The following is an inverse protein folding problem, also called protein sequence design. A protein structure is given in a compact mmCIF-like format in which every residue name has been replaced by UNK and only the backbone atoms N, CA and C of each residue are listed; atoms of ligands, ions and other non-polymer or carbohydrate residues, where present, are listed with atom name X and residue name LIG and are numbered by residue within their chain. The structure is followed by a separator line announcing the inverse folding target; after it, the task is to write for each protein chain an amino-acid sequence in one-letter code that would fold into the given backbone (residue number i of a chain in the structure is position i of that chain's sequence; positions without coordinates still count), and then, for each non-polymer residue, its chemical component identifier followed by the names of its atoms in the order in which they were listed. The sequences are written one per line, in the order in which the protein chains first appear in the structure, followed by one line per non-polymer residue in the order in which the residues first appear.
data_IF_022959843770
#
_entry.id   IF_022959843770
#
_cell.length_a   1.000
_cell.length_b   1.000
_cell.length_c   1.000
_cell.angle_alpha   90.00
_cell.angle_beta   90.00
_cell.angle_gamma   90.00
#
_symmetry.space_group_name_H-M   'P 1'
#
loop_
_entity.id
_entity.type
_entity.pdbx_description
1 polymer ?
#
# COMPACT_ATOMS: atom_id res chain seq x y z
N UNK A 1 3.86 -16.21 10.02
CA UNK A 1 2.87 -17.31 10.46
C UNK A 1 1.85 -17.19 9.56
N UNK A 2 1.64 -18.23 9.49
CA UNK A 2 1.24 -19.13 8.33
C UNK A 2 -0.44 -18.98 7.77
N UNK A 3 -1.02 -18.73 6.30
CA UNK A 3 -2.20 -19.16 5.78
C UNK A 3 -3.08 -20.10 6.91
N UNK A 4 -4.22 -19.79 7.25
CA UNK A 4 -5.29 -20.60 7.94
C UNK A 4 -4.60 -20.74 9.44
N UNK A 5 -3.99 -19.91 9.79
CA UNK A 5 -3.97 -19.88 11.47
C UNK A 5 -5.07 -18.19 11.75
N UNK A 6 -6.35 -17.92 11.45
CA UNK A 6 -6.56 -16.84 11.43
C UNK A 6 -6.53 -16.77 13.15
N UNK A 7 -7.17 -17.56 13.99
CA UNK A 7 -7.68 -17.61 15.46
C UNK A 7 -5.89 -17.36 16.26
N UNK A 8 -4.86 -17.87 15.87
CA UNK A 8 -3.60 -17.50 16.74
C UNK A 8 -3.62 -16.53 16.12
N UNK A 9 -3.81 -15.63 15.36
CA UNK A 9 -3.32 -14.13 14.79
C UNK A 9 -4.18 -13.40 15.84
N UNK A 10 -5.72 -13.59 16.35
CA UNK A 10 -6.41 -13.03 17.18
C UNK A 10 -5.61 -13.16 18.56
N UNK A 11 -5.70 -14.50 18.75
CA UNK A 11 -4.47 -14.71 20.09
C UNK A 11 -3.22 -14.37 20.38
N UNK A 12 -2.58 -13.25 19.31
CA UNK A 12 -1.65 -12.74 19.43
C UNK A 12 -2.05 -12.01 19.73
N UNK A 13 -2.69 -11.06 18.75
CA UNK A 13 -3.10 -9.56 18.75
C UNK A 13 -3.76 -9.16 20.31
N UNK A 14 -4.65 -10.18 21.17
CA UNK A 14 -4.66 -10.44 22.56
C UNK A 14 -3.38 -10.30 23.60
N UNK A 15 -2.69 -10.89 23.49
CA UNK A 15 -1.60 -11.68 24.25
C UNK A 15 -0.59 -10.36 24.06
N UNK A 16 0.10 -9.69 23.04
CA UNK A 16 1.01 -8.88 22.79
C UNK A 16 0.84 -7.88 23.27
N UNK A 17 -0.65 -7.34 22.31
CA UNK A 17 -1.06 -6.17 22.34
C UNK A 17 -0.79 -4.98 21.47
N UNK A 18 -0.39 -5.27 19.95
CA UNK A 18 0.16 -4.38 19.53
C UNK A 18 -0.36 -3.11 19.08
N UNK A 19 0.36 -2.21 18.87
CA UNK A 19 -0.37 -0.95 18.39
C UNK A 19 0.00 -0.95 16.72
N UNK A 20 0.51 -1.63 16.16
CA UNK A 20 0.35 -1.72 14.90
C UNK A 20 0.34 -2.94 13.58
N UNK A 21 -0.40 -2.73 13.21
CA UNK A 21 -0.60 -4.08 12.45
C UNK A 21 0.09 -4.30 10.47
N UNK A 22 1.00 -4.86 10.15
CA UNK A 22 0.86 -4.62 8.83
C UNK A 22 -0.03 -6.19 8.41
N UNK A 23 -0.51 -5.79 7.06
CA UNK A 23 -1.56 -7.41 6.38
C UNK A 23 -2.17 -6.67 5.63
N UNK A 24 -2.60 -7.81 4.30
CA UNK A 24 -3.34 -7.51 3.29
C UNK A 24 -4.82 -7.34 3.48
N UNK A 25 -5.29 -6.41 3.23
CA UNK A 25 -6.96 -5.58 3.33
C UNK A 25 -7.47 -6.52 3.96
N UNK A 26 -7.60 -8.01 2.87
CA UNK A 26 -8.41 -8.91 2.57
C UNK A 26 -8.50 -9.97 4.35
N UNK A 27 -7.37 -10.01 4.33
CA UNK A 27 -6.69 -10.55 5.31
C UNK A 27 -7.48 -9.94 6.93
N UNK A 28 -7.37 -8.84 7.26
CA UNK A 28 -7.64 -7.86 7.79
C UNK A 28 -9.31 -8.42 7.85
N UNK A 29 -10.09 -8.22 6.92
CA UNK A 29 -11.38 -8.72 7.15
C UNK A 29 -11.37 -9.68 7.56
N UNK A 30 -11.10 -10.70 7.14
CA UNK A 30 -10.79 -11.90 8.11
C UNK A 30 -10.57 -12.05 9.61
N UNK A 31 -9.51 -11.54 9.75
CA UNK A 31 -9.49 -11.10 11.20
C UNK A 31 -10.29 -10.44 12.05
N UNK A 32 -11.17 -9.55 11.60
CA UNK A 32 -11.99 -9.28 12.15
C UNK A 32 -13.09 -9.83 12.31
N UNK A 33 -13.49 -10.70 11.12
CA UNK A 33 -14.39 -12.16 11.32
C UNK A 33 -14.13 -12.94 12.50
N UNK A 34 -12.92 -13.23 12.74
CA UNK A 34 -12.52 -14.43 13.10
C UNK A 34 -12.76 -13.32 14.85
N UNK A 35 -12.46 -12.09 15.43
CA UNK A 35 -13.05 -11.58 16.47
C UNK A 35 -14.17 -11.77 16.85
N UNK A 36 -15.18 -11.39 15.95
CA UNK A 36 -16.55 -11.64 15.80
C UNK A 36 -17.04 -13.18 16.61
N UNK A 37 -16.67 -13.92 15.27
CA UNK A 37 -16.87 -15.72 15.75
C UNK A 37 -16.22 -15.89 17.24
N UNK A 38 -15.66 -15.93 18.15
CA UNK A 38 -14.90 -15.95 19.48
C UNK A 38 -15.62 -14.96 19.99
N UNK A 39 -16.67 -13.89 19.93
CA UNK A 39 -17.51 -13.72 20.61
C UNK A 39 -16.70 -11.66 20.93
N UNK A 40 -15.45 -11.65 20.77
CA UNK A 40 -14.97 -10.50 20.95
C UNK A 40 -15.10 -9.21 20.18
N UNK A 41 -15.82 -8.03 20.79
CA UNK A 41 -15.25 -6.75 19.98
C UNK A 41 -14.23 -6.45 19.37
N UNK A 42 -13.85 -6.34 17.94
CA UNK A 42 -12.41 -6.18 17.05
C UNK A 42 -12.07 -4.77 18.15
N UNK A 43 -12.75 -3.69 17.95
CA UNK A 43 -12.56 -2.50 18.25
C UNK A 43 -11.72 -2.30 19.78
N UNK A 44 -11.67 -3.70 20.78
CA UNK A 44 -11.58 -4.03 21.98
C UNK A 44 -10.01 -3.59 21.98
N UNK A 45 -9.63 -4.29 20.50
CA UNK A 45 -7.86 -4.86 20.34
C UNK A 45 -7.57 -3.44 20.83
N UNK A 46 -5.78 -3.46 21.11
CA UNK A 46 -4.99 -2.85 21.50
C UNK A 46 -4.92 -2.07 19.97
N UNK A 47 -5.01 -2.50 18.77
CA UNK A 47 -4.42 -2.16 17.18
C UNK A 47 -5.16 -0.39 17.35
N UNK A 48 -4.42 0.17 16.90
CA UNK A 48 -4.61 1.97 16.67
C UNK A 48 -4.47 1.77 15.08
N UNK A 49 -3.31 1.10 14.40
CA UNK A 49 -2.71 1.46 12.78
C UNK A 49 -2.82 0.48 12.00
N UNK A 50 -3.43 0.28 10.82
CA UNK A 50 -3.12 -1.17 10.08
C UNK A 50 -2.73 -0.69 9.14
N UNK A 51 -1.45 -1.16 8.46
CA UNK A 51 -0.82 -0.74 7.11
C UNK A 51 -1.00 -1.77 5.97
N UNK A 52 -1.79 -1.12 5.39
CA UNK A 52 -2.32 -2.44 4.17
C UNK A 52 -1.66 -2.05 2.76
N UNK A 53 -1.39 -3.16 2.35
CA UNK A 53 -0.83 -3.34 0.81
C UNK A 53 -0.47 -5.13 0.36
N UNK A 54 0.16 -5.14 -0.97
CA UNK A 54 0.29 -6.22 -1.28
C UNK A 54 -0.98 -6.58 -2.47
N UNK A 55 -2.09 -6.13 -2.28
CA UNK A 55 -2.95 -6.29 -2.93
C UNK A 55 -4.14 -4.82 -3.63
N UNK A 56 -4.97 -4.91 -4.37
CA UNK A 56 -6.07 -3.74 -4.61
C UNK A 56 -6.73 -3.38 -3.73
N UNK A 57 -6.59 -2.55 -3.38
CA UNK A 57 -8.18 -2.15 -2.25
C UNK A 57 -8.63 -0.88 -2.44
N UNK A 58 -10.01 -0.52 -1.94
CA UNK A 58 -11.25 0.19 -2.07
C UNK A 58 -11.03 1.38 -0.49
N UNK A 59 -11.77 2.65 -1.47
CA UNK A 59 -11.64 3.06 -0.41
C UNK A 59 -12.90 2.48 0.63
N UNK A 60 -13.92 1.55 0.15
CA UNK A 60 -14.89 1.18 0.83
C UNK A 60 -14.64 -0.15 1.86
N UNK A 61 -13.83 -0.38 1.51
CA UNK A 61 -13.03 -1.64 1.84
C UNK A 61 -11.73 -0.94 3.41
N UNK A 62 -11.43 0.05 2.91
CA UNK A 62 -11.11 0.98 4.00
C UNK A 62 -11.97 1.33 5.12
N UNK A 63 -12.87 2.03 4.96
CA UNK A 63 -14.43 2.26 5.42
C UNK A 63 -14.68 0.98 6.68
N UNK A 64 -14.94 0.06 5.72
CA UNK A 64 -15.36 -1.14 6.24
C UNK A 64 -14.40 -1.40 7.36
N UNK A 65 -12.83 -1.49 7.66
CA UNK A 65 -11.97 -2.23 7.86
C UNK A 65 -11.86 -1.06 9.13
N UNK A 66 -11.98 0.26 8.82
CA UNK A 66 -11.97 1.68 10.44
C UNK A 66 -13.03 1.25 11.01
N UNK A 67 -14.47 1.10 10.40
CA UNK A 67 -15.32 0.87 11.03
C UNK A 67 -15.45 -0.48 11.84
N UNK A 68 -14.85 -1.67 11.79
CA UNK A 68 -15.42 -2.68 12.31
C UNK A 68 -14.04 -3.06 13.50
N UNK A 69 -12.47 -2.59 13.05
CA UNK A 69 -11.71 -2.35 13.89
C UNK A 69 -11.08 -1.43 14.57
N UNK A 70 -11.96 -0.06 14.45
CA UNK A 70 -11.57 0.87 15.36
C UNK A 70 -10.38 2.08 15.35
N UNK A 71 -9.51 0.94 14.03
CA UNK A 71 -8.36 1.84 13.59
C UNK A 71 -7.93 2.71 12.65
N UNK A 72 -7.21 2.85 12.56
CA UNK A 72 -6.55 4.22 10.86
C UNK A 72 -6.08 3.35 10.50
N UNK A 73 -6.78 3.30 8.78
CA UNK A 73 -5.98 2.01 7.87
C UNK A 73 -5.54 3.39 6.83
N UNK A 74 -3.91 2.57 6.88
CA UNK A 74 -3.23 3.61 5.51
C UNK A 74 -2.63 2.50 4.59
N UNK A 75 -2.74 3.01 2.95
CA UNK A 75 -1.80 2.64 1.97
C UNK A 75 -0.29 2.08 2.23
N UNK A 76 0.14 0.95 1.68
CA UNK A 76 1.68 1.12 1.69
C UNK A 76 1.79 0.42 -0.18
N UNK A 77 2.94 1.29 -0.62
CA UNK A 77 3.56 0.96 -2.25
C UNK A 77 4.74 0.11 -2.11
N UNK A 78 4.84 -1.00 -2.47
CA UNK A 78 6.13 -1.10 -2.15
C UNK A 78 6.58 -2.51 -3.60
N UNK A 79 7.76 -2.77 -3.86
CA UNK A 79 7.97 -4.73 -4.84
C UNK A 79 9.34 -4.36 -3.93
N UNK A 80 9.32 -6.00 -4.20
CA UNK A 80 10.48 -6.82 -3.57
C UNK A 80 12.29 -5.96 -4.72
N UNK A 81 11.72 -5.69 -5.91
CA UNK A 81 12.45 -5.59 -7.06
C UNK A 81 13.64 -4.37 -6.30
N UNK A 82 12.46 -2.80 -6.07
CA UNK A 82 12.96 -2.10 -6.05
C UNK A 82 13.50 -1.79 -4.24
N UNK A 83 12.47 -1.86 -3.11
CA UNK A 83 12.41 -1.99 -1.76
C UNK A 83 10.74 -2.49 -1.36
N UNK A 84 11.17 -3.52 -0.80
CA UNK A 84 9.98 -4.19 -0.35
C UNK A 84 9.48 -4.35 1.35
N UNK A 85 8.69 -3.80 1.94
CA UNK A 85 7.92 -3.16 1.48
C UNK A 85 7.86 -1.65 1.93
N UNK A 86 7.50 -0.48 1.06
CA UNK A 86 7.38 0.32 1.52
C UNK A 86 8.30 1.42 0.60
N UNK A 87 8.50 1.62 -0.44
CA UNK A 87 8.59 2.50 -1.56
C UNK A 87 7.89 4.09 -1.11
N UNK A 88 6.62 3.85 -1.00
CA UNK A 88 5.31 4.94 -1.07
C UNK A 88 4.74 4.20 0.51
N UNK A 89 3.97 5.42 1.27
CA UNK A 89 3.12 4.92 2.43
C UNK A 89 2.48 6.29 2.70
N UNK A 90 0.75 6.08 2.71
CA UNK A 90 -0.01 7.00 3.29
C UNK A 90 0.40 7.88 4.43
N UNK A 91 0.12 9.09 4.72
CA UNK A 91 -0.15 9.85 5.79
C UNK A 91 -1.37 9.59 6.44
N UNK A 92 -1.51 9.32 7.68
CA UNK A 92 -2.82 8.80 8.83
C UNK A 92 -3.80 10.67 8.33
N UNK A 93 -3.25 11.50 8.33
CA UNK A 93 -3.80 12.92 8.15
C UNK A 93 -4.43 13.10 6.77
N UNK A 94 -4.27 12.35 5.87
CA UNK A 94 -5.09 12.84 4.48
C UNK A 94 -5.40 11.62 4.02
N UNK A 95 -4.91 10.31 4.10
CA UNK A 95 -5.15 9.16 3.35
C UNK A 95 -5.74 9.26 1.85
N UNK A 96 -4.62 10.36 1.12
CA UNK A 96 -4.92 10.13 -0.24
C UNK A 96 -3.88 9.82 -1.04
N UNK A 97 -3.39 9.15 -0.54
CA UNK A 97 -2.62 8.46 -2.00
C UNK A 97 -0.94 8.32 -0.95
N UNK A 98 -0.33 7.35 -1.63
CA UNK A 98 0.92 7.08 -0.92
C UNK A 98 2.26 8.03 -1.20
N UNK A 99 2.72 8.44 -0.43
CA UNK A 99 3.70 9.54 -0.41
C UNK A 99 5.61 8.82 -0.27
N UNK A 100 5.46 9.19 -1.57
CA UNK A 100 6.87 8.36 -1.97
C UNK A 100 8.00 9.01 -1.84
N UNK A 101 8.86 7.88 -0.45
CA UNK A 101 10.00 8.62 0.09
C UNK A 101 11.41 9.10 -1.06
N UNK A 102 11.27 9.89 -1.82
CA UNK A 102 12.30 10.79 -2.81
C UNK A 102 13.28 10.87 -2.18
N UNK A 103 13.65 11.05 -1.00
CA UNK A 103 14.82 11.30 -0.66
C UNK A 103 15.94 9.73 -0.93
N UNK A 104 14.86 8.40 -1.18
CA UNK A 104 15.76 7.40 -1.31
C UNK A 104 15.35 6.89 -3.00
N UNK A 105 14.19 7.38 -3.56
CA UNK A 105 13.57 6.99 -4.87
C UNK A 105 13.18 8.30 -5.80
N UNK A 106 13.55 8.03 -6.90
CA UNK A 106 13.43 8.67 -7.86
C UNK A 106 12.12 8.60 -8.78
N UNK A 107 10.64 9.06 -8.45
CA UNK A 107 9.78 8.55 -9.19
C UNK A 107 9.98 8.91 -10.50
N UNK A 108 9.15 8.31 -12.13
CA UNK A 108 9.08 9.08 -13.10
C UNK A 108 7.60 8.45 -13.59
N UNK A 109 6.69 8.50 -14.02
CA UNK A 109 5.74 8.40 -14.55
C UNK A 109 5.57 8.34 -16.38
N UNK A 110 5.81 7.08 -17.06
CA UNK A 110 6.14 7.50 -18.33
C UNK A 110 5.16 6.72 -19.52
N UNK A 111 4.85 6.90 -20.55
CA UNK A 111 4.39 6.37 -21.67
C UNK A 111 4.56 4.94 -22.03
N UNK A 112 3.61 3.64 -21.25
CA UNK A 112 4.43 2.56 -21.72
C UNK A 112 4.52 2.01 -22.94
N UNK A 113 4.23 2.49 -23.89
CA UNK A 113 4.65 2.47 -25.38
C UNK A 113 5.73 3.25 -25.75
N UNK A 114 5.82 4.19 -25.67
CA UNK A 114 6.84 4.56 -26.24
C UNK A 114 8.33 5.16 -25.50
N UNK A 115 8.02 5.15 -23.45
CA UNK A 115 9.26 5.03 -22.60
C UNK A 115 9.20 6.73 -22.49
N UNK A 116 8.98 7.67 -22.99
CA UNK A 116 8.77 8.85 -22.47
C UNK A 116 8.11 9.61 -21.04
N UNK A 117 9.19 10.04 -21.00
CA UNK A 117 8.66 10.80 -19.63
C UNK A 117 7.68 11.93 -19.96
N UNK A 118 6.57 11.69 -18.52
CA UNK A 118 5.19 11.88 -18.67
C UNK A 118 5.02 13.15 -17.26
N UNK A 119 4.15 14.62 -17.73
CA UNK A 119 4.24 15.23 -16.85
C UNK A 119 3.49 14.85 -15.51
N UNK A 120 4.18 15.67 -14.29
CA UNK A 120 3.07 14.93 -13.20
C UNK A 120 1.66 15.46 -13.34
N UNK A 121 0.74 14.64 -12.92
CA UNK A 121 -0.75 14.43 -13.07
C UNK A 121 -1.70 13.65 -13.96
N UNK A 122 -0.53 13.67 -15.21
CA UNK A 122 -0.61 12.59 -16.58
C UNK A 122 -0.52 10.87 -16.05
N UNK A 123 -1.47 10.30 -16.40
CA UNK A 123 -1.58 8.45 -15.58
C UNK A 123 -0.39 8.07 -16.91
N UNK A 124 0.29 7.15 -16.52
CA UNK A 124 1.36 6.47 -17.12
C UNK A 124 1.71 4.92 -16.30
N UNK A 125 2.80 4.69 -16.65
CA UNK A 125 3.27 3.69 -15.98
C UNK A 125 4.34 3.96 -14.98
N UNK A 126 4.64 3.83 -13.56
CA UNK A 126 5.86 4.02 -12.93
C UNK A 126 6.85 3.46 -12.93
N UNK A 127 7.75 4.13 -13.15
CA UNK A 127 9.19 3.69 -12.69
C UNK A 127 9.85 4.55 -11.60
N UNK A 128 10.90 3.39 -11.25
CA UNK A 128 12.03 4.40 -10.07
C UNK A 128 13.50 3.95 -10.50
N UNK A 129 14.19 5.19 -9.72
CA UNK A 129 15.31 5.17 -9.94
C UNK A 129 15.47 5.23 -8.12
N UNK A 130 16.95 4.55 -7.64
CA UNK A 130 17.25 3.81 -6.22
C UNK A 130 18.04 5.01 -6.30
N UNK A 131 17.94 5.97 -5.23
CA UNK A 131 19.45 6.74 -4.91
C UNK A 131 20.25 6.41 -3.57
N UNK A 132 20.09 5.57 -3.11
CA UNK A 132 20.61 5.44 -1.75
C UNK A 132 20.84 4.17 -1.59
N UNK A 133 20.36 2.92 -2.83
CA UNK A 133 20.51 1.53 -1.95
C UNK A 133 22.11 1.05 -3.33
N UNK A 134 22.98 0.72 -1.93
CA UNK A 134 24.09 0.21 -2.22
C UNK A 134 24.37 -0.84 -2.94
N UNK A 135 23.41 -1.62 -2.60
CA UNK A 135 23.52 -3.72 -2.93
C UNK A 135 22.34 -3.33 -4.11
N UNK A 136 22.57 -3.85 -5.09
CA UNK A 136 22.02 -3.99 -6.17
C UNK A 136 21.09 -2.96 -6.63
N UNK A 137 21.57 -1.78 -7.07
CA UNK A 137 21.08 -0.15 -7.02
C UNK A 137 20.29 -0.42 -8.76
N UNK A 138 19.24 -0.07 -8.64
CA UNK A 138 18.31 0.27 -9.62
C UNK A 138 18.15 1.43 -10.54
N UNK A 139 18.11 1.63 -11.86
CA UNK A 139 18.09 2.88 -12.94
C UNK A 139 17.16 2.76 -13.66
N UNK A 140 15.93 3.34 -13.68
CA UNK A 140 14.69 3.32 -14.72
C UNK A 140 14.08 2.15 -14.12
N UNK A 141 13.37 1.70 -13.51
CA UNK A 141 12.98 0.17 -13.27
C UNK A 141 11.65 0.05 -13.69
N UNK A 142 11.08 -0.06 -14.54
CA UNK A 142 9.38 -0.16 -14.97
C UNK A 142 9.08 -0.73 -14.29
N UNK A 143 7.74 -0.46 -13.60
CA UNK A 143 7.45 -1.05 -12.34
C UNK A 143 5.68 -2.34 -13.00
N UNK A 144 5.71 -1.71 -14.00
CA UNK A 144 4.14 -1.91 -14.56
C UNK A 144 2.97 -1.73 -14.34
N UNK A 145 3.25 -0.94 -13.05
CA UNK A 145 1.85 -0.49 -12.30
C UNK A 145 1.71 0.81 -13.12
N UNK A 146 -0.02 0.94 -13.03
CA UNK A 146 -0.09 2.19 -14.04
C UNK A 146 -0.88 3.40 -12.47
N UNK A 147 -0.35 4.65 -12.21
CA UNK A 147 -0.73 5.38 -11.41
C UNK A 147 -0.22 6.87 -12.32
N UNK A 148 -0.60 7.43 -11.18
CA UNK A 148 -0.02 9.06 -11.92
C UNK A 148 0.91 9.69 -10.66
N UNK A 149 1.71 10.67 -10.68
CA UNK A 149 2.37 11.68 -9.64
C UNK A 149 1.55 12.93 -9.61
N UNK A 150 1.12 13.41 -7.90
CA UNK A 150 0.53 13.91 -7.56
C UNK A 150 1.27 14.34 -6.47
N UNK A 151 1.06 16.12 -6.34
CA UNK A 151 1.99 17.28 -5.58
C UNK A 151 1.66 16.58 -3.63
N UNK A 152 2.80 16.96 -3.44
CA UNK A 152 2.37 16.65 -1.63
C UNK A 152 1.29 17.50 -1.46
N UNK A 153 0.75 16.45 0.18
CA UNK A 153 -0.39 16.72 0.47
C UNK A 153 0.43 17.15 2.40
N UNK A 154 0.44 16.11 3.18
CA UNK A 154 0.77 16.19 4.62
C UNK A 154 2.40 15.73 4.69
N UNK A 155 3.17 15.74 3.50
CA UNK A 155 4.50 16.16 3.36
C UNK A 155 4.67 16.76 2.19
N UNK A 156 5.90 17.34 1.96
CA UNK A 156 6.45 17.61 0.56
C UNK A 156 6.68 17.11 -0.23
N UNK A 157 7.11 16.03 0.07
CA UNK A 157 7.45 14.79 -1.57
C UNK A 157 5.90 13.99 -2.33
N UNK A 158 6.25 14.03 -3.42
CA UNK A 158 5.15 13.58 -3.91
C UNK A 158 4.88 12.46 -3.86
N UNK A 159 3.09 12.27 -4.31
CA UNK A 159 2.31 11.40 -3.61
C UNK A 159 1.76 10.47 -5.23
N UNK A 160 1.58 8.97 -4.65
CA UNK A 160 0.85 8.42 -6.51
C UNK A 160 -0.23 8.34 -6.31
N UNK A 161 -0.59 8.37 -7.20
CA UNK A 161 -2.75 7.59 -6.70
C UNK A 161 -2.54 6.32 -6.52
N UNK A 162 -3.52 5.71 -6.16
CA UNK A 162 -3.72 4.08 -6.17
C UNK A 162 -3.44 3.47 -7.45
N UNK A 163 -2.79 2.34 -7.60
CA UNK A 163 -2.75 1.52 -8.62
C UNK A 163 -4.14 1.24 -9.46
N UNK A 164 -4.37 1.88 -10.33
CA UNK A 164 -5.52 1.26 -11.62
C UNK A 164 -5.08 0.08 -12.15
N UNK A 165 -3.82 -0.41 -12.32
CA UNK A 165 -3.78 -1.83 -13.14
C UNK A 165 -2.64 -1.90 -13.30
N UNK A 166 -2.42 -2.72 -14.16
CA UNK A 166 -0.48 -3.07 -14.62
C UNK A 166 -1.09 -3.16 -16.50
N UNK A 167 0.27 -2.42 -17.01
CA UNK A 167 0.43 -2.07 -18.36
C UNK A 167 1.01 -3.74 -19.18
N UNK A 168 0.66 -4.31 -18.60
CA UNK A 168 1.49 -6.25 -18.94
C UNK A 168 -0.35 -7.25 -18.54
N UNK A 169 -0.72 -6.15 -17.70
CA UNK A 169 -2.15 -7.17 -17.83
C UNK A 169 -3.53 -6.35 -18.47
N UNK A 170 -3.54 -5.61 -19.34
CA UNK A 170 -4.42 -4.88 -20.08
C UNK A 170 -4.40 -5.71 -21.67
N UNK A 171 -5.53 -6.18 -21.23
CA UNK A 171 -6.47 -6.82 -22.45
C UNK A 171 -6.91 -5.99 -23.94
N UNK A 172 -5.96 -6.12 -24.74
CA UNK A 172 -6.07 -4.62 -26.19
C UNK A 172 -7.38 -5.08 -26.78
N UNK A 173 -8.46 -4.78 -26.76
CA UNK A 173 -9.61 -5.97 -27.39
C UNK A 173 -10.27 -4.64 -28.75
N UNK A 174 -9.25 -5.31 -29.53
CA UNK A 174 -9.25 -5.17 -31.09
C UNK A 174 -10.57 -5.18 -31.64
#
# INVERSE_FOLDING_TARGET
FGGGQTERQVQLIQDFKPDIIMVTPSYMLAIADEFERQGIDPRSSSLRLGIFGAEPWTNDMRAAIEHRMGIDAVDIYGLSEVMGPGVASECIETKDGPTIWEDHFYPEIIDPDTGEVLPDGEPGELVFTSLTKEAFPIIRYRTRDLTRLLPGTARSMRRMEKVTGRSDDMIILR
#
